data_IF_709592429611
#
_entry.id   IF_709592429611
#
_cell.length_a   1.000
_cell.length_b   1.000
_cell.length_c   1.000
_cell.angle_alpha   90.00
_cell.angle_beta   90.00
_cell.angle_gamma   90.00
#
_symmetry.space_group_name_H-M   'P 1'
#
loop_
_entity.id
_entity.type
_entity.pdbx_description
1 polymer ?
#
# COMPACT_ATOMS: atom_id res chain seq x y z
N UNK A 1 -24.94 16.49 7.72
CA UNK A 1 -23.79 15.02 7.25
C UNK A 1 -25.05 14.33 8.07
N UNK A 2 -25.55 13.14 7.34
CA UNK A 2 -26.21 12.06 7.43
C UNK A 2 -24.94 11.08 9.20
N UNK A 3 -24.82 10.65 9.74
CA UNK A 3 -24.29 10.09 10.62
C UNK A 3 -23.50 8.61 10.23
N UNK A 4 -22.74 8.30 9.72
CA UNK A 4 -22.50 7.10 9.33
C UNK A 4 -21.59 6.35 10.00
N UNK A 5 -21.65 5.31 9.88
CA UNK A 5 -20.87 3.98 10.69
C UNK A 5 -20.21 3.12 9.70
N UNK A 6 -18.65 3.36 9.87
CA UNK A 6 -17.84 2.70 8.86
C UNK A 6 -17.33 1.26 9.71
N UNK A 7 -17.53 0.34 9.35
CA UNK A 7 -17.19 -1.06 9.68
C UNK A 7 -15.82 -1.91 9.12
N UNK A 8 -14.96 -2.13 9.93
CA UNK A 8 -13.87 -2.46 9.63
C UNK A 8 -14.12 -4.31 9.63
N UNK A 9 -13.99 -4.88 8.16
CA UNK A 9 -14.91 -6.10 7.90
C UNK A 9 -13.74 -7.25 7.64
N UNK A 10 -12.75 -7.26 8.12
CA UNK A 10 -11.59 -8.21 8.26
C UNK A 10 -10.87 -7.89 9.84
N UNK A 11 -9.97 -9.13 10.24
CA UNK A 11 -8.99 -9.27 10.91
C UNK A 11 -7.75 -9.49 10.47
N UNK A 12 -6.51 -10.08 11.32
CA UNK A 12 -5.56 -9.99 10.77
C UNK A 12 -4.94 -11.72 10.69
N UNK A 13 -6.18 -12.53 11.43
CA UNK A 13 -6.27 -14.28 11.77
C UNK A 13 -7.01 -14.76 10.80
N UNK A 14 -7.29 -13.55 9.30
CA UNK A 14 -8.71 -14.84 8.74
C UNK A 14 -7.76 -15.65 7.97
N UNK A 15 -8.35 -16.90 7.59
CA UNK A 15 -8.49 -18.04 7.13
C UNK A 15 -7.52 -17.54 5.37
N UNK A 16 -6.84 -18.31 4.91
CA UNK A 16 -6.42 -18.04 3.54
C UNK A 16 -7.50 -18.77 2.66
N UNK A 17 -8.94 -18.82 2.71
CA UNK A 17 -9.82 -19.55 2.40
C UNK A 17 -10.31 -19.26 0.60
N UNK A 18 -9.80 -17.80 0.47
CA UNK A 18 -10.49 -16.96 -0.55
C UNK A 18 -12.14 -16.72 -0.52
N UNK A 19 -12.65 -16.61 0.59
CA UNK A 19 -14.37 -16.77 1.06
C UNK A 19 -14.28 -15.01 1.76
N UNK A 20 -13.60 -14.64 2.07
CA UNK A 20 -14.09 -13.10 2.05
C UNK A 20 -14.85 -12.24 1.37
N UNK A 21 -14.75 -11.92 0.16
CA UNK A 21 -15.25 -11.23 -0.61
C UNK A 21 -16.56 -11.88 -0.32
N UNK A 22 -16.95 -13.12 -0.42
CA UNK A 22 -18.54 -13.92 -0.87
C UNK A 22 -19.20 -13.72 0.57
N UNK A 23 -18.27 -14.25 1.83
CA UNK A 23 -19.01 -13.58 3.04
C UNK A 23 -19.45 -12.29 3.54
N UNK A 24 -18.62 -11.34 2.74
CA UNK A 24 -19.00 -9.97 3.14
C UNK A 24 -20.32 -9.49 2.07
N UNK A 25 -20.25 -10.39 0.70
CA UNK A 25 -21.46 -10.18 0.03
C UNK A 25 -22.57 -10.32 0.31
N UNK A 26 -22.77 -11.79 1.04
CA UNK A 26 -23.64 -12.82 1.45
C UNK A 26 -24.10 -11.74 2.84
N UNK A 27 -23.44 -10.98 3.62
CA UNK A 27 -23.68 -10.16 4.74
C UNK A 27 -24.23 -9.04 4.65
N UNK A 28 -24.46 -8.25 3.17
CA UNK A 28 -24.53 -6.63 3.06
C UNK A 28 -26.10 -6.82 3.57
N UNK A 29 -26.79 -7.03 3.10
CA UNK A 29 -28.54 -6.55 3.67
C UNK A 29 -28.26 -6.59 5.24
N UNK A 30 -27.63 -7.86 5.77
CA UNK A 30 -27.74 -8.23 7.68
C UNK A 30 -27.08 -6.61 7.78
N UNK A 31 -25.69 -6.39 7.18
CA UNK A 31 -25.35 -5.06 7.63
C UNK A 31 -25.68 -3.82 7.35
N UNK A 32 -26.76 -3.61 6.34
CA UNK A 32 -27.51 -2.77 6.18
C UNK A 32 -28.61 -2.77 7.89
N UNK A 33 -29.23 -3.36 7.54
CA UNK A 33 -30.43 -3.82 9.05
C UNK A 33 -29.53 -3.11 9.76
N UNK A 34 -28.46 -3.55 10.49
CA UNK A 34 -28.07 -3.09 11.42
C UNK A 34 -26.98 -1.79 11.44
N UNK A 35 -27.47 -0.92 10.49
CA UNK A 35 -27.13 0.33 10.25
C UNK A 35 -25.62 1.05 10.48
N UNK A 36 -24.63 -0.30 9.65
CA UNK A 36 -23.48 -0.11 8.50
C UNK A 36 -23.57 0.75 7.69
N UNK A 37 -22.98 2.01 7.29
CA UNK A 37 -22.66 3.25 6.00
C UNK A 37 -22.01 2.65 5.19
N UNK A 38 -20.89 2.29 5.63
CA UNK A 38 -20.02 1.98 4.85
C UNK A 38 -18.87 0.99 5.26
N UNK A 39 -17.93 0.16 4.82
CA UNK A 39 -17.22 -1.03 5.15
C UNK A 39 -15.50 -0.47 4.27
N UNK A 40 -14.76 -0.32 5.70
CA UNK A 40 -13.42 -0.65 4.85
C UNK A 40 -12.89 -2.42 5.05
N UNK A 41 -12.67 -2.70 3.64
CA UNK A 41 -11.98 -3.91 2.97
C UNK A 41 -10.43 -3.98 3.10
N UNK A 42 -9.77 -5.24 4.06
CA UNK A 42 -8.60 -4.72 3.68
C UNK A 42 -7.68 -4.69 2.11
N UNK A 43 -6.72 -4.43 1.95
CA UNK A 43 -5.68 -4.58 1.02
C UNK A 43 -6.11 -5.77 -0.25
N UNK A 44 -6.85 -5.29 -0.99
CA UNK A 44 -7.39 -6.15 -2.32
C UNK A 44 -6.69 -6.59 -3.39
N UNK A 45 -5.37 -5.78 -3.52
CA UNK A 45 -4.50 -6.63 -4.74
C UNK A 45 -3.53 -7.53 -4.26
N UNK A 46 -2.45 -8.28 -4.90
CA UNK A 46 -1.44 -9.14 -4.97
C UNK A 46 -0.30 -8.89 -3.78
N UNK A 47 -0.54 -9.88 -2.87
CA UNK A 47 0.63 -9.68 -1.52
C UNK A 47 1.96 -10.42 -2.28
N UNK A 48 2.69 -10.27 -1.26
CA UNK A 48 4.05 -11.34 -2.02
C UNK A 48 3.98 -12.86 -2.07
N UNK A 49 2.73 -13.24 -1.12
CA UNK A 49 2.70 -14.77 -1.53
C UNK A 49 0.91 -14.47 -0.75
N UNK A 50 0.11 -15.71 -1.25
CA UNK A 50 -1.32 -16.06 -1.07
C UNK A 50 -1.80 -15.84 0.05
N UNK A 51 -1.27 -16.28 1.04
CA UNK A 51 -1.18 -16.09 2.65
C UNK A 51 -1.20 -14.22 2.95
N UNK A 52 -0.98 -13.29 2.31
CA UNK A 52 0.09 -12.19 3.05
C UNK A 52 -2.16 -11.48 3.01
N UNK A 53 -1.70 -10.95 4.53
CA UNK A 53 -2.88 -9.90 4.53
C UNK A 53 -3.26 -8.95 3.83
N UNK A 54 -2.14 -8.71 2.41
CA UNK A 54 -1.94 -7.39 1.63
C UNK A 54 -1.21 -6.33 2.22
N UNK A 55 -0.67 -6.17 3.14
CA UNK A 55 0.49 -5.52 3.69
C UNK A 55 1.83 -5.48 3.40
N UNK A 56 2.38 -6.65 2.70
CA UNK A 56 3.29 -7.03 2.09
C UNK A 56 3.06 -6.65 0.42
N UNK A 57 2.54 -5.72 0.00
CA UNK A 57 2.54 -5.40 -1.23
C UNK A 57 3.45 -5.34 -2.68
N UNK A 58 2.86 -6.27 -3.52
CA UNK A 58 3.89 -7.17 -4.63
C UNK A 58 3.38 -6.31 -5.51
N UNK A 59 1.87 -6.58 -6.12
CA UNK A 59 1.70 -5.89 -7.35
C UNK A 59 0.25 -5.39 -7.30
N UNK A 60 0.10 -4.02 -6.99
CA UNK A 60 -1.09 -2.95 -6.93
C UNK A 60 -2.12 -3.06 -7.68
N UNK A 61 -1.85 -3.41 -9.05
CA UNK A 61 -2.32 -3.57 -10.24
C UNK A 61 -3.11 -5.00 -10.02
N UNK A 62 -2.71 -5.71 -9.95
CA UNK A 62 -3.56 -7.36 -9.47
C UNK A 62 -4.34 -7.33 -8.69
N UNK A 63 -5.85 -7.11 -8.50
CA UNK A 63 -6.77 -7.47 -7.99
C UNK A 63 -7.15 -9.25 -7.72
N UNK A 64 -6.69 -10.32 -7.59
CA UNK A 64 -6.71 -11.39 -8.39
C UNK A 64 -6.98 -11.69 -9.13
N UNK A 65 -6.35 -11.72 -10.58
CA UNK A 65 -6.63 -11.33 -11.82
C UNK A 65 -5.61 -12.51 -12.31
N UNK A 66 -4.01 -12.13 -12.15
CA UNK A 66 -3.13 -12.96 -12.89
C UNK A 66 -2.49 -13.63 -11.81
N UNK A 67 -2.03 -14.86 -12.63
CA UNK A 67 -1.43 -15.70 -11.87
C UNK A 67 0.21 -15.41 -11.93
N UNK A 68 -0.08 -14.90 -10.18
CA UNK A 68 1.48 -14.40 -9.70
C UNK A 68 1.76 -14.56 -8.29
N UNK A 69 3.28 -14.76 -8.19
CA UNK A 69 3.08 -15.53 -6.68
C UNK A 69 2.96 -16.47 -6.22
N UNK A 70 2.37 -17.80 -7.01
CA UNK A 70 1.85 -19.05 -7.47
C UNK A 70 0.54 -18.85 -7.40
N UNK A 71 -0.28 -17.69 -7.37
CA UNK A 71 -1.70 -17.96 -7.24
C UNK A 71 -2.42 -16.78 -8.58
N UNK A 72 -3.82 -17.35 -8.56
CA UNK A 72 -4.07 -15.83 -8.68
C UNK A 72 -4.97 -15.41 -8.17
N UNK A 73 -5.88 -16.09 -7.50
CA UNK A 73 -6.55 -14.88 -5.94
C UNK A 73 -5.69 -14.59 -5.23
N UNK A 74 -6.55 -13.90 -4.56
CA UNK A 74 -5.49 -13.12 -2.96
C UNK A 74 -5.64 -13.47 -1.85
N UNK A 75 -5.10 -13.86 -0.81
CA UNK A 75 -6.07 -14.19 0.42
C UNK A 75 -7.44 -14.44 0.45
N UNK A 76 -8.36 -13.46 -0.04
CA UNK A 76 -8.94 -12.95 0.38
C UNK A 76 -10.75 -13.13 -0.73
N UNK A 77 -9.94 -13.03 -2.20
CA UNK A 77 -10.45 -13.85 -3.13
C UNK A 77 -10.13 -13.66 -4.71
N UNK A 78 -11.10 -14.05 -6.04
CA UNK A 78 -10.72 -13.35 -6.96
C UNK A 78 -10.83 -11.66 -7.39
N UNK A 79 -10.79 -10.59 -8.13
CA UNK A 79 -11.37 -9.49 -8.96
C UNK A 79 -12.78 -9.68 -9.23
N UNK A 80 -13.15 -10.78 -9.71
CA UNK A 80 -14.60 -11.20 -9.92
C UNK A 80 -15.41 -10.99 -8.36
N UNK A 81 -15.05 -11.80 -7.91
CA UNK A 81 -15.44 -12.09 -6.45
C UNK A 81 -15.70 -10.51 -5.59
N UNK A 82 -14.96 -10.01 -6.42
CA UNK A 82 -14.50 -8.50 -5.12
C UNK A 82 -15.49 -7.53 -5.86
N UNK A 83 -15.83 -7.71 -7.29
CA UNK A 83 -16.46 -6.59 -8.00
C UNK A 83 -17.92 -6.80 -7.72
N UNK A 84 -17.82 -8.05 -7.75
CA UNK A 84 -19.52 -8.16 -7.31
C UNK A 84 -19.95 -8.30 -5.68
N UNK A 85 -18.95 -8.46 -4.92
CA UNK A 85 -19.35 -8.06 -3.91
C UNK A 85 -19.59 -6.64 -3.39
N UNK A 86 -18.92 -5.42 -3.90
CA UNK A 86 -18.93 -4.12 -4.07
C UNK A 86 -20.45 -4.13 -4.81
N UNK A 87 -20.72 -4.65 -6.03
CA UNK A 87 -22.01 -4.24 -6.07
C UNK A 87 -23.01 -4.32 -5.52
N UNK A 88 -22.53 -5.61 -4.34
CA UNK A 88 -24.04 -6.08 -3.43
C UNK A 88 -23.65 -5.20 -2.51
N UNK A 89 -22.96 -4.57 -1.84
CA UNK A 89 -23.02 -3.44 -0.86
C UNK A 89 -23.14 -1.94 -1.23
N UNK A 90 -23.21 -1.73 -2.82
CA UNK A 90 -23.69 -0.76 -2.97
C UNK A 90 -25.30 -0.64 -3.64
N UNK A 91 -25.73 -1.65 -4.03
CA UNK A 91 -27.24 -2.24 -3.80
C UNK A 91 -27.79 -2.10 -2.48
N UNK A 92 -27.06 -2.70 -1.28
CA UNK A 92 -27.38 -2.22 0.15
C UNK A 92 -27.22 -0.94 0.82
N UNK A 93 -26.83 -0.25 -0.21
CA UNK A 93 -26.64 1.51 0.47
C UNK A 93 -25.61 1.75 1.33
N UNK A 94 -24.68 0.77 0.77
CA UNK A 94 -23.48 0.65 2.29
C UNK A 94 -21.80 1.36 1.10
N UNK A 95 -21.31 2.07 1.43
CA UNK A 95 -20.04 2.78 0.57
C UNK A 95 -19.01 1.53 1.11
N UNK A 96 -17.86 1.71 0.14
CA UNK A 96 -16.38 0.94 -0.12
C UNK A 96 -15.74 1.57 0.22
N UNK A 97 -14.70 1.56 0.99
CA UNK A 97 -13.47 1.70 1.48
C UNK A 97 -12.28 0.74 1.45
N UNK A 98 -11.34 1.23 0.36
CA UNK A 98 -10.20 0.27 0.42
C UNK A 98 -9.13 0.62 1.04
N UNK A 99 -8.39 0.06 1.79
CA UNK A 99 -6.62 -0.32 2.22
C UNK A 99 -5.90 0.18 1.48
N UNK A 100 -5.54 1.44 1.27
CA UNK A 100 -4.52 1.40 0.38
C UNK A 100 -2.70 1.52 0.96
N UNK A 101 -2.52 0.71 0.91
CA UNK A 101 -0.70 0.53 1.32
C UNK A 101 0.07 0.93 0.38
N UNK A 102 0.54 2.01 0.14
CA UNK A 102 1.06 2.54 -0.33
C UNK A 102 3.03 2.68 0.05
N UNK A 103 3.12 2.69 1.31
CA UNK A 103 4.50 3.07 1.50
C UNK A 103 5.55 2.16 0.96
N UNK A 104 5.38 1.17 0.86
CA UNK A 104 6.56 -0.05 0.16
C UNK A 104 6.12 -1.06 -0.50
N UNK A 105 6.71 -2.55 -0.97
CA UNK A 105 6.61 -3.10 -1.71
C UNK A 105 7.68 -4.37 -1.15
N UNK A 106 7.13 -5.37 -1.46
CA UNK A 106 7.59 -6.73 -1.04
C UNK A 106 7.37 -7.97 -2.02
N UNK A 107 8.43 -8.46 -1.81
CA UNK A 107 8.35 -9.68 -2.89
C UNK A 107 8.83 -9.63 -4.16
N UNK A 108 10.26 -8.69 -4.32
CA UNK A 108 10.53 -8.26 -5.93
C UNK A 108 10.19 -9.47 -6.52
N UNK A 109 11.04 -9.49 -7.83
CA UNK A 109 11.36 -10.82 -9.17
C UNK A 109 12.83 -10.85 -8.80
N UNK A 110 13.27 -10.08 -8.62
CA UNK A 110 14.62 -9.86 -8.65
C UNK A 110 15.63 -8.94 -8.05
N UNK A 111 16.81 -9.24 -7.64
CA UNK A 111 17.78 -8.42 -6.84
C UNK A 111 18.73 -7.45 -7.78
N UNK A 112 18.83 -6.52 -7.29
CA UNK A 112 19.19 -5.83 -7.89
C UNK A 112 20.72 -5.14 -6.98
N UNK A 113 21.43 -4.22 -7.54
CA UNK A 113 23.09 -3.76 -7.12
C UNK A 113 22.70 -2.46 -6.98
N UNK A 114 22.98 -1.87 -5.79
CA UNK A 114 23.35 -0.25 -5.86
C UNK A 114 23.90 0.07 -4.25
N UNK A 115 24.53 1.20 -4.49
CA UNK A 115 25.09 1.86 -3.48
C UNK A 115 24.03 2.51 -2.04
N UNK A 116 24.43 1.63 -0.98
CA UNK A 116 23.67 2.15 0.40
C UNK A 116 24.40 2.21 1.65
N UNK A 117 23.94 2.77 2.23
CA UNK A 117 24.42 2.86 3.85
C UNK A 117 23.65 2.17 4.90
N UNK A 118 24.07 1.82 6.00
CA UNK A 118 23.37 1.35 7.01
C UNK A 118 23.56 2.51 8.12
N UNK A 119 21.78 2.44 8.74
CA UNK A 119 21.01 3.28 9.61
C UNK A 119 21.62 2.95 10.92
N UNK A 120 21.23 3.61 11.77
CA UNK A 120 21.10 3.85 13.53
C UNK A 120 19.59 3.34 13.10
N UNK A 121 18.70 2.23 13.86
CA UNK A 121 16.96 2.02 14.16
C UNK A 121 16.60 3.10 14.61
N UNK A 122 17.35 3.70 15.90
CA UNK A 122 16.30 4.75 16.82
C UNK A 122 16.78 6.26 16.00
N UNK A 123 17.68 6.13 15.11
CA UNK A 123 18.11 7.54 14.73
C UNK A 123 18.36 7.33 13.00
N UNK A 124 17.63 7.24 12.35
CA UNK A 124 17.18 7.29 11.08
C UNK A 124 18.89 7.98 9.87
N UNK A 125 18.99 9.62 10.62
CA UNK A 125 19.91 10.32 10.26
C UNK A 125 21.29 9.56 10.21
N UNK A 126 21.47 9.11 11.19
CA UNK A 126 22.64 8.04 11.79
C UNK A 126 23.44 7.04 10.87
N UNK A 127 23.88 7.23 10.28
CA UNK A 127 24.91 6.65 10.01
C UNK A 127 25.70 5.28 10.56
N UNK A 128 25.35 4.14 10.64
CA UNK A 128 26.29 2.95 10.99
C UNK A 128 27.36 2.33 10.34
N UNK A 129 27.54 2.72 9.08
CA UNK A 129 28.76 2.17 8.09
C UNK A 129 28.84 3.15 7.47
N UNK A 130 30.17 2.86 6.62
CA UNK A 130 30.40 3.92 4.81
C UNK A 130 29.46 3.55 4.36
N UNK A 131 29.42 3.95 3.35
CA UNK A 131 28.93 3.82 2.08
C UNK A 131 29.21 2.78 0.99
N UNK A 132 29.03 1.57 0.71
CA UNK A 132 28.73 0.28 0.03
C UNK A 132 27.87 -0.18 -1.04
N UNK A 133 28.38 -0.87 -1.62
CA UNK A 133 27.36 -2.02 -2.83
C UNK A 133 26.78 -2.89 -1.41
N UNK A 134 25.64 -2.50 -1.53
CA UNK A 134 24.61 -3.61 -1.15
C UNK A 134 23.55 -4.50 -2.37
N UNK A 135 23.35 -5.90 -2.14
CA UNK A 135 22.47 -6.31 -2.89
C UNK A 135 21.24 -6.78 -2.26
N UNK A 136 19.79 -5.75 -2.99
CA UNK A 136 18.31 -5.55 -2.62
C UNK A 136 17.69 -6.12 -3.47
N UNK A 137 16.16 -6.55 -2.59
CA UNK A 137 15.22 -7.23 -3.27
C UNK A 137 14.26 -5.85 -3.83
N UNK A 138 14.75 -5.34 -5.02
CA UNK A 138 13.91 -3.89 -5.64
C UNK A 138 13.43 -4.46 -6.92
N UNK A 139 13.78 -5.24 -7.44
CA UNK A 139 13.25 -5.85 -9.28
C UNK A 139 11.86 -5.90 -9.47
N UNK A 140 10.55 -4.99 -9.90
CA UNK A 140 9.64 -5.96 -9.74
C UNK A 140 9.01 -5.41 -11.52
N UNK A 141 8.64 -6.94 -11.97
CA UNK A 141 8.48 -6.50 -13.54
C UNK A 141 7.30 -7.11 -13.55
N UNK A 142 6.37 -8.05 -12.75
CA UNK A 142 5.38 -8.59 -12.65
C UNK A 142 5.06 -9.45 -14.18
N UNK A 143 5.94 -10.48 -13.74
CA UNK A 143 5.59 -11.35 -15.38
C UNK A 143 4.11 -11.70 -15.86
N UNK A 144 3.62 -12.44 -14.71
CA UNK A 144 2.02 -12.87 -14.72
C UNK A 144 0.98 -11.63 -15.32
N UNK A 145 1.29 -10.74 -14.77
CA UNK A 145 0.60 -9.28 -15.08
C UNK A 145 0.88 -8.82 -16.61
N UNK A 146 1.92 -8.72 -17.10
CA UNK A 146 2.85 -7.94 -18.02
C UNK A 146 2.71 -6.66 -18.30
N UNK A 147 2.03 -5.75 -18.87
CA UNK A 147 2.01 -4.38 -19.17
C UNK A 147 0.48 -4.41 -18.92
N UNK A 148 -0.43 -4.92 -18.28
CA UNK A 148 -2.22 -4.96 -17.91
C UNK A 148 -2.13 -3.70 -16.80
N UNK A 149 -2.74 -2.66 -17.73
CA UNK A 149 -3.35 -1.38 -16.59
C UNK A 149 -1.90 -0.67 -16.27
N UNK A 150 -1.13 -0.78 -16.15
CA UNK A 150 0.59 -0.15 -15.98
C UNK A 150 1.60 -0.66 -16.93
N UNK A 151 2.44 -0.50 -17.27
CA UNK A 151 3.71 -0.64 -18.13
C UNK A 151 4.65 -0.22 -16.75
N UNK A 152 4.80 0.44 -15.96
CA UNK A 152 5.48 0.90 -15.23
C UNK A 152 6.32 -0.29 -14.02
N UNK A 153 7.77 -0.62 -14.15
CA UNK A 153 8.47 -1.78 -13.83
C UNK A 153 9.52 -0.72 -12.54
N UNK A 154 9.18 -1.69 -11.10
CA UNK A 154 10.16 -0.80 -9.98
C UNK A 154 11.57 -1.68 -9.94
N UNK A 155 12.58 -0.65 -10.29
CA UNK A 155 14.14 -0.45 -9.81
C UNK A 155 14.48 0.13 -8.60
N UNK A 156 15.61 -0.19 -8.09
CA UNK A 156 16.23 0.29 -6.76
C UNK A 156 16.07 1.98 -6.89
N UNK A 157 16.22 2.32 -8.02
CA UNK A 157 16.18 4.24 -7.93
C UNK A 157 14.88 4.80 -7.47
N UNK A 158 13.69 3.79 -7.34
CA UNK A 158 12.35 3.85 -6.90
C UNK A 158 12.22 4.32 -5.58
N UNK A 159 12.95 3.27 -4.70
CA UNK A 159 13.38 3.35 -3.26
C UNK A 159 14.21 4.22 -2.23
N UNK A 160 13.72 4.76 -1.07
CA UNK A 160 14.33 5.55 -0.43
C UNK A 160 15.26 4.43 0.64
N UNK A 161 15.08 3.40 0.74
CA UNK A 161 15.40 2.18 1.58
C UNK A 161 15.12 0.77 1.50
N UNK A 162 15.65 -0.23 2.01
CA UNK A 162 15.00 -1.42 2.36
C UNK A 162 16.26 -2.29 3.60
N UNK A 163 15.59 -3.27 4.02
CA UNK A 163 15.94 -3.70 5.30
C UNK A 163 17.16 -5.21 5.19
N UNK A 164 17.58 -5.36 4.15
CA UNK A 164 17.94 -6.55 4.14
C UNK A 164 18.79 -6.54 2.93
N UNK A 165 20.63 -6.41 3.31
CA UNK A 165 21.38 -7.20 2.25
C UNK A 165 21.45 -8.43 1.93
N UNK A 166 21.12 -8.80 0.51
CA UNK A 166 21.24 -10.29 0.61
C UNK A 166 22.47 -10.59 0.14
N UNK A 167 23.62 -10.06 -0.45
CA UNK A 167 25.23 -9.96 -1.02
C UNK A 167 26.07 -10.91 0.85
N UNK A 168 25.34 -9.76 1.75
CA UNK A 168 26.00 -10.19 3.07
C UNK A 168 24.97 -10.84 3.72
N UNK A 169 23.98 -11.49 3.29
CA UNK A 169 22.61 -11.82 4.49
C UNK A 169 22.76 -11.46 5.93
N UNK A 170 22.81 -10.00 5.75
CA UNK A 170 22.77 -8.92 6.98
C UNK A 170 21.19 -8.22 6.68
N UNK A 171 20.33 -8.41 8.10
CA UNK A 171 19.05 -7.13 8.22
C UNK A 171 19.72 -6.33 8.65
N UNK A 172 18.74 -5.25 8.45
CA UNK A 172 19.69 -3.73 9.19
C UNK A 172 18.75 -3.01 8.05
N UNK A 173 18.52 -1.71 8.59
CA UNK A 173 18.38 -0.49 7.76
C UNK A 173 18.95 0.41 6.65
N UNK A 174 18.60 0.30 5.52
CA UNK A 174 19.80 0.25 4.62
C UNK A 174 19.67 1.90 3.94
N UNK A 175 19.94 3.14 3.81
CA UNK A 175 19.36 4.08 2.68
C UNK A 175 20.16 4.13 1.85
N UNK A 176 19.17 3.69 0.87
CA UNK A 176 19.63 3.60 -0.80
C UNK A 176 20.33 5.34 -0.83
N UNK A 177 21.56 5.13 -1.90
CA UNK A 177 22.51 6.11 -2.12
C UNK A 177 22.43 6.58 -3.54
N UNK A 178 22.26 8.03 -4.05
CA UNK A 178 22.60 8.15 -5.11
C UNK A 178 22.26 9.69 -5.70
N UNK A 179 22.15 10.16 -6.88
CA UNK A 179 21.85 11.62 -6.64
C UNK A 179 20.54 11.68 -6.41
N UNK A 180 19.94 13.09 -5.70
CA UNK A 180 18.48 13.36 -5.12
C UNK A 180 17.78 12.15 -4.08
N UNK A 181 18.76 11.15 -3.91
CA UNK A 181 18.60 10.34 -2.96
C UNK A 181 18.91 10.56 -1.11
N UNK A 182 17.87 10.48 -0.72
CA UNK A 182 17.45 11.02 1.10
C UNK A 182 16.54 10.10 1.19
N UNK A 183 16.03 10.25 2.71
CA UNK A 183 14.85 10.46 3.42
C UNK A 183 14.32 11.37 3.24
N UNK A 184 13.05 11.00 2.91
CA UNK A 184 11.76 11.64 2.04
C UNK A 184 11.31 13.06 3.54
N UNK A 185 11.40 14.40 3.65
CA UNK A 185 10.49 15.42 4.13
C UNK A 185 9.38 14.92 4.34
N UNK A 186 9.11 15.61 5.63
CA UNK A 186 7.59 16.22 5.90
C UNK A 186 6.90 14.90 6.03
N UNK A 187 7.72 14.01 7.00
CA UNK A 187 7.26 12.77 7.30
C UNK A 187 7.32 12.73 9.10
N UNK A 188 6.66 12.05 10.04
CA UNK A 188 7.19 12.08 11.08
C UNK A 188 8.01 12.19 11.90
N UNK A 189 8.94 13.18 12.82
CA UNK A 189 9.93 13.05 13.54
C UNK A 189 10.46 11.73 14.22
N UNK A 190 9.82 10.75 14.62
CA UNK A 190 10.15 9.50 15.32
C UNK A 190 11.41 9.25 14.97
N UNK A 191 11.92 8.86 15.83
CA UNK A 191 13.51 7.82 15.48
C UNK A 191 14.40 9.23 14.02
N UNK A 192 14.35 10.29 14.80
CA UNK A 192 15.08 11.62 13.67
C UNK A 192 13.96 11.79 12.62
N UNK A 193 13.31 10.49 12.33
CA UNK A 193 13.01 10.78 10.62
C UNK A 193 12.72 9.53 9.96
N UNK A 194 11.38 9.45 10.12
CA UNK A 194 10.45 8.05 10.07
C UNK A 194 10.22 7.64 8.86
N UNK A 195 10.71 8.42 7.41
CA UNK A 195 10.06 7.59 6.51
C UNK A 195 10.44 6.30 5.97
N UNK A 196 11.19 5.20 6.38
CA UNK A 196 11.62 3.90 6.14
C UNK A 196 10.66 3.65 7.24
N UNK A 197 9.45 2.79 6.50
CA UNK A 197 8.86 1.83 7.60
C UNK A 197 9.50 -0.02 7.39
N UNK A 198 9.57 -0.86 6.33
CA UNK A 198 9.80 -1.91 5.85
C UNK A 198 10.22 -2.45 4.73
N UNK A 199 10.90 -2.71 4.45
CA UNK A 199 11.09 -3.78 3.10
C UNK A 199 11.21 -2.73 1.89
N UNK A 200 10.97 -2.49 0.66
CA UNK A 200 11.76 -1.58 -0.25
C UNK A 200 10.69 -0.29 -0.26
N UNK A 201 11.06 0.60 0.57
CA UNK A 201 10.35 2.13 1.04
C UNK A 201 10.01 2.88 -0.10
N UNK A 202 9.17 3.45 -0.68
CA UNK A 202 8.98 4.32 -1.66
C UNK A 202 9.55 5.43 -1.97
N UNK A 203 9.92 6.11 -2.68
CA UNK A 203 11.07 7.44 -2.81
C UNK A 203 9.52 8.32 -3.44
N UNK A 204 9.08 9.17 -2.52
CA UNK A 204 8.15 10.19 -2.83
C UNK A 204 8.42 11.33 -3.73
N UNK A 205 10.08 11.39 -3.21
CA UNK A 205 10.76 12.70 -3.95
C UNK A 205 10.71 12.30 -5.33
N UNK A 206 10.66 11.17 -5.78
CA UNK A 206 11.18 10.66 -7.40
C UNK A 206 9.46 10.72 -7.46
N UNK A 207 8.83 11.87 -9.13
CA UNK A 207 8.33 12.26 -9.83
C UNK A 207 7.56 10.57 -10.59
N UNK A 208 8.51 10.03 -10.90
CA UNK A 208 8.00 8.97 -11.21
C UNK A 208 7.24 7.75 -10.44
N UNK A 209 7.72 7.68 -9.30
CA UNK A 209 7.02 6.86 -8.36
C UNK A 209 5.63 7.91 -7.64
N UNK A 210 5.66 9.33 -8.00
CA UNK A 210 4.22 9.97 -7.67
C UNK A 210 3.45 9.54 -8.50
N UNK A 211 4.18 9.77 -9.71
CA UNK A 211 3.00 9.64 -10.87
C UNK A 211 2.00 8.42 -10.96
N UNK A 212 3.10 7.68 -10.94
CA UNK A 212 2.77 5.94 -10.86
C UNK A 212 1.57 5.69 -9.21
N UNK A 213 1.89 6.30 -8.43
CA UNK A 213 1.28 6.02 -7.59
C UNK A 213 -0.20 6.91 -7.28
N UNK A 214 -0.44 7.98 -8.28
CA UNK A 214 -1.72 8.98 -8.21
C UNK A 214 -2.11 8.10 -9.75
N UNK A 215 -1.99 7.46 -10.72
CA UNK A 215 -2.46 7.15 -11.55
C UNK A 215 -3.09 5.54 -11.09
N UNK A 216 -2.37 4.97 -10.52
CA UNK A 216 -3.24 3.65 -9.23
C UNK A 216 -4.23 4.12 -8.78
N UNK A 217 -3.72 4.89 -7.95
CA UNK A 217 -4.97 5.49 -7.32
C UNK A 217 -6.62 5.98 -8.11
N UNK A 218 -6.20 6.63 -8.94
CA UNK A 218 -7.55 6.82 -9.94
C UNK A 218 -7.88 5.62 -10.54
N UNK A 219 -7.18 4.98 -11.20
CA UNK A 219 -7.33 3.46 -11.67
C UNK A 219 -8.04 2.64 -10.73
N UNK A 220 -7.66 1.95 -9.10
CA UNK A 220 -8.46 1.54 -8.50
C UNK A 220 -9.44 1.74 -7.59
N UNK A 221 -9.57 3.10 -7.84
CA UNK A 221 -11.18 3.85 -7.82
C UNK A 221 -12.34 3.51 -8.33
N UNK A 222 -11.91 3.93 -9.79
CA UNK A 222 -12.45 3.49 -10.92
C UNK A 222 -13.11 1.91 -11.44
N UNK A 223 -11.42 1.60 -11.25
CA UNK A 223 -11.45 -0.35 -12.01
C UNK A 223 -13.38 -1.02 -10.15
N UNK A 224 -13.25 -0.44 -9.20
CA UNK A 224 -13.67 -1.16 -8.13
C UNK A 224 -14.97 -0.15 -7.84
N UNK A 225 -14.90 1.15 -8.74
CA UNK A 225 -16.34 2.04 -7.72
C UNK A 225 -16.11 2.38 -6.68
N UNK A 226 -15.19 2.46 -5.89
CA UNK A 226 -14.89 3.14 -4.77
C UNK A 226 -15.49 4.28 -4.36
N UNK A 227 -15.73 4.27 -3.29
CA UNK A 227 -16.63 5.65 -2.26
C UNK A 227 -14.80 6.30 -1.19
N UNK A 228 -13.94 5.65 -0.83
CA UNK A 228 -13.08 6.13 -0.58
C UNK A 228 -11.89 4.82 0.13
N UNK A 229 -11.03 5.09 0.68
CA UNK A 229 -10.04 4.73 1.09
C UNK A 229 -9.49 4.91 2.33
N UNK A 230 -8.65 4.20 3.47
CA UNK A 230 -7.87 4.29 4.30
C UNK A 230 -6.62 4.23 3.72
N UNK A 231 -6.02 5.22 4.11
CA UNK A 231 -4.62 5.08 3.51
C UNK A 231 -3.73 4.82 4.99
N UNK A 232 -3.08 3.55 4.90
CA UNK A 232 -2.02 2.71 5.47
C UNK A 232 -0.81 3.88 6.17
N UNK A 233 -0.64 3.36 6.90
CA UNK A 233 1.02 4.12 7.47
C UNK A 233 1.43 5.27 7.47
N UNK A 234 0.53 6.79 6.90
CA UNK A 234 0.45 7.85 6.71
C UNK A 234 1.76 8.88 7.56
N UNK A 235 1.98 8.50 8.53
CA UNK A 235 3.27 8.42 9.63
C UNK A 235 4.62 8.49 8.40
N UNK A 236 5.05 7.56 7.73
CA UNK A 236 6.06 6.91 7.57
C UNK A 236 5.87 8.03 5.34
N UNK A 237 5.28 8.48 5.44
CA UNK A 237 5.15 8.94 3.70
C UNK A 237 4.75 10.49 3.85
N UNK A 238 5.53 11.36 2.79
CA UNK A 238 5.58 12.50 2.80
C UNK A 238 4.10 13.33 2.72
N UNK A 239 4.26 13.71 3.51
CA UNK A 239 2.62 14.99 3.47
C UNK A 239 2.11 15.51 2.42
N UNK A 240 2.93 16.15 1.55
CA UNK A 240 2.91 16.19 0.13
C UNK A 240 2.37 15.71 -1.02
N UNK A 241 2.85 14.38 -0.98
CA UNK A 241 2.24 13.33 -1.36
C UNK A 241 1.31 12.87 -1.30
N UNK A 242 0.80 12.97 0.00
CA UNK A 242 -0.62 12.66 0.62
C UNK A 242 -1.50 12.95 0.31
N UNK A 243 -1.40 14.44 0.50
CA UNK A 243 -2.30 15.91 -0.41
C UNK A 243 -2.30 15.56 -1.63
N UNK A 244 -1.66 15.92 -2.70
CA UNK A 244 -1.25 15.44 -4.40
C UNK A 244 -2.17 14.42 -4.78
N UNK A 245 -2.19 12.99 -4.08
CA UNK A 245 -2.59 11.88 -4.35
C UNK A 245 -3.87 12.00 -3.79
N UNK A 246 -4.61 12.36 -2.77
CA UNK A 246 -5.93 12.83 -2.53
C UNK A 246 -6.61 13.65 -3.67
N UNK A 247 -5.94 14.80 -3.73
CA UNK A 247 -6.16 16.04 -4.72
C UNK A 247 -6.46 15.47 -6.29
N UNK A 248 -5.89 14.22 -6.56
CA UNK A 248 -5.45 13.49 -8.16
C UNK A 248 -6.47 12.82 -8.17
N UNK A 249 -7.23 11.82 -7.49
CA UNK A 249 -8.29 10.79 -6.94
C UNK A 249 -9.38 11.40 -6.97
N UNK A 250 -9.94 13.17 -5.97
CA UNK A 250 -11.27 13.20 -5.97
C UNK A 250 -11.45 14.28 -7.41
N UNK A 251 -10.11 14.92 -8.00
CA UNK A 251 -10.85 15.39 -9.44
C UNK A 251 -11.21 14.33 -10.43
N UNK A 252 -11.12 13.31 -10.48
CA UNK A 252 -11.35 12.19 -10.73
C UNK A 252 -12.84 11.82 -10.28
N UNK A 253 -12.84 11.37 -8.93
CA UNK A 253 -14.12 10.53 -8.32
C UNK A 253 -15.35 11.37 -7.36
N UNK A 254 -14.70 13.09 -7.51
CA UNK A 254 -15.22 14.05 -7.11
C UNK A 254 -14.93 14.43 -5.57
N UNK A 255 -15.12 15.35 -4.97
CA UNK A 255 -14.87 15.95 -3.69
C UNK A 255 -15.59 14.97 -2.46
N UNK A 256 -16.68 14.06 -2.73
CA UNK A 256 -17.31 13.03 -1.56
C UNK A 256 -16.59 12.09 -1.18
N UNK A 257 -15.39 12.07 -2.54
CA UNK A 257 -14.48 10.42 -1.77
C UNK A 257 -13.82 10.72 -0.44
N UNK A 258 -14.41 9.62 0.20
CA UNK A 258 -13.47 9.39 1.60
C UNK A 258 -12.40 9.25 1.81
N UNK A 259 -11.33 10.05 2.56
CA UNK A 259 -10.20 9.51 2.91
C UNK A 259 -10.13 9.45 4.14
N UNK A 260 -9.39 8.02 5.52
CA UNK A 260 -8.96 8.52 6.33
C UNK A 260 -7.87 7.67 6.96
N UNK A 261 -6.85 8.48 7.46
CA UNK A 261 -5.39 7.76 7.79
C UNK A 261 -5.01 7.44 8.80
N UNK A 262 -4.05 6.52 8.62
CA UNK A 262 -3.55 5.88 10.08
C UNK A 262 -2.39 6.53 10.58
N UNK A 263 -2.13 7.34 11.78
CA UNK A 263 -0.94 7.82 12.15
C UNK A 263 -0.88 7.64 13.45
N UNK A 264 0.03 6.36 13.27
CA UNK A 264 0.57 5.75 14.64
C UNK A 264 1.75 6.49 15.72
N UNK A 265 0.73 7.24 16.33
CA UNK A 265 1.54 8.38 17.55
C UNK A 265 1.10 7.97 18.96
N UNK A 266 1.15 7.86 20.06
CA UNK A 266 0.91 8.45 21.39
C UNK A 266 0.28 9.67 21.85
N UNK A 267 0.42 10.31 20.98
CA UNK A 267 0.18 11.84 20.83
C UNK A 267 -0.72 12.33 20.19
N UNK A 268 -2.16 12.76 20.96
CA UNK A 268 -3.24 13.36 20.42
C UNK A 268 -2.98 14.85 19.83
N UNK A 269 -2.00 15.45 20.32
CA UNK A 269 -1.47 16.68 19.81
C UNK A 269 -1.30 16.82 18.05
N UNK A 270 -0.60 15.87 18.13
CA UNK A 270 -0.20 15.70 16.65
C UNK A 270 -1.04 15.12 15.86
N UNK A 271 -2.60 14.46 16.13
CA UNK A 271 -3.87 13.81 15.15
C UNK A 271 -4.70 15.33 15.32
N UNK A 272 -4.59 16.11 15.46
CA UNK A 272 -5.36 17.54 15.46
C UNK A 272 -4.43 18.51 14.34
#
# INVERSE_FOLDING_TARGET
MENGVMMQYFEWNLPNDGMLWKRLKDDASHLHEIGISAVWIPPAYKGHEQADEGYGTYDLYDLGEFDQKGTIRTKYGTKQELQEMIEELHRNQIGVYLDAVMNHKAGADYTEWFMAQEVDPGQRENATSEPHEIEGWTGFDFPGRGNMYSNFKWHWFHFSGTDYDVSRKKEGIFQILGEGKHWSEGVDDENGNYDYLMFADLDFDNPEVVREMQDWGIWVSNELNLDGMRLDAIKHMNDQFIKHFLEAVRADRGEGFYAVGEYWKNDTESLE
#
